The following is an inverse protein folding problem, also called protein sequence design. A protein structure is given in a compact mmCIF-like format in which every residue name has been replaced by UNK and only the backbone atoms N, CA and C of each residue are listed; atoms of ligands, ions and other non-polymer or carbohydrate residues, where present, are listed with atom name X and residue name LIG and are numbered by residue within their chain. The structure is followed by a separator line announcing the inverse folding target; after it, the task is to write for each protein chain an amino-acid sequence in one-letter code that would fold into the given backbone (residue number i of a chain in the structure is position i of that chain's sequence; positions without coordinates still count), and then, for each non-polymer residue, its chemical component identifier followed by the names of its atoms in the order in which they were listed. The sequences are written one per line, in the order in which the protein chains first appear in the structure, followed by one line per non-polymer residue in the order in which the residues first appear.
data_IF_000323094832
#
_entry.id   IF_000323094832
#
_cell.length_a   1.000
_cell.length_b   1.000
_cell.length_c   1.000
_cell.angle_alpha   90.00
_cell.angle_beta   90.00
_cell.angle_gamma   90.00
#
_symmetry.space_group_name_H-M   'P 1'
#
loop_
_entity.id
_entity.type
_entity.pdbx_description
1 polymer ?
#
# COMPACT_ATOMS: atom_id res chain seq x y z
N UNK A 1 22.08 66.36 18.11
CA UNK A 1 20.52 65.54 18.64
C UNK A 1 20.36 63.81 18.87
N UNK A 2 19.94 63.68 20.02
CA UNK A 2 20.24 62.65 20.73
C UNK A 2 19.27 61.42 20.15
N UNK A 3 19.86 59.98 20.27
CA UNK A 3 19.34 58.67 20.38
C UNK A 3 18.49 58.41 19.87
N UNK A 4 18.40 56.61 18.72
CA UNK A 4 17.57 55.42 19.94
C UNK A 4 17.90 54.61 18.96
N UNK A 5 18.08 53.27 19.42
CA UNK A 5 18.70 52.02 19.05
C UNK A 5 17.37 51.52 19.06
N UNK A 6 16.58 50.79 18.17
CA UNK A 6 15.74 50.19 18.62
C UNK A 6 15.98 48.19 18.20
N UNK A 7 15.88 48.06 19.63
CA UNK A 7 16.01 46.54 19.77
C UNK A 7 14.87 45.33 19.63
N UNK A 8 15.26 44.87 18.10
CA UNK A 8 13.79 43.82 17.86
C UNK A 8 14.32 42.56 18.01
N UNK A 9 13.17 41.90 18.86
CA UNK A 9 13.20 41.05 19.49
C UNK A 9 13.40 39.70 18.75
N UNK A 10 14.14 38.67 19.17
CA UNK A 10 13.92 37.20 18.47
C UNK A 10 12.14 36.37 18.30
N UNK A 11 11.63 35.91 17.52
CA UNK A 11 10.69 35.02 17.87
C UNK A 11 10.81 33.85 17.17
N UNK A 12 11.15 33.21 18.35
CA UNK A 12 11.67 31.50 17.67
C UNK A 12 9.82 31.04 17.88
N UNK A 13 9.75 30.31 16.54
CA UNK A 13 8.53 29.58 16.05
C UNK A 13 8.80 28.32 16.02
N UNK A 14 8.48 27.85 17.09
CA UNK A 14 8.89 26.52 17.66
C UNK A 14 7.42 25.88 16.26
N UNK A 15 7.61 25.05 15.35
CA UNK A 15 6.73 24.42 14.62
C UNK A 15 6.28 22.99 15.41
N UNK A 16 5.70 22.60 15.70
CA UNK A 16 5.20 21.19 16.23
C UNK A 16 4.53 20.49 15.34
N UNK A 17 5.67 19.94 14.79
CA UNK A 17 5.25 18.44 13.68
C UNK A 17 4.76 17.63 14.36
N UNK A 18 2.72 17.46 14.35
CA UNK A 18 2.42 16.54 14.80
C UNK A 18 2.18 15.78 13.82
N UNK A 19 3.18 14.15 14.08
CA UNK A 19 2.96 13.45 12.73
C UNK A 19 1.70 12.39 13.11
N UNK A 20 0.78 13.06 12.61
CA UNK A 20 -0.53 12.11 12.44
C UNK A 20 -0.18 10.44 12.17
N UNK A 21 0.71 9.98 12.72
CA UNK A 21 0.27 8.32 12.55
C UNK A 21 -1.27 8.17 12.31
N UNK A 22 -2.29 8.10 10.54
CA UNK A 22 -3.36 7.67 10.69
C UNK A 22 -2.83 6.22 10.47
N UNK A 23 -4.09 5.56 11.17
CA UNK A 23 -3.90 3.88 11.33
C UNK A 23 -3.77 3.62 9.68
N UNK A 24 -2.64 3.09 9.11
CA UNK A 24 -2.63 2.43 8.08
C UNK A 24 -3.80 1.31 7.94
N UNK A 25 -5.24 1.17 7.59
CA UNK A 25 -5.97 0.29 7.08
C UNK A 25 -5.96 -0.45 6.25
N UNK A 26 -5.44 -1.77 5.76
CA UNK A 26 -5.67 -2.88 5.10
C UNK A 26 -6.52 -2.76 4.14
N UNK A 27 -6.53 -1.75 2.85
CA UNK A 27 -7.53 -2.12 1.89
C UNK A 27 -7.29 -3.64 0.86
N UNK A 28 -8.80 -3.65 0.99
CA UNK A 28 -8.80 -5.12 0.24
C UNK A 28 -9.06 -4.72 -1.00
N UNK A 29 -8.38 -5.41 -2.55
CA UNK A 29 -8.41 -5.62 -3.76
C UNK A 29 -8.84 -6.79 -4.11
N UNK A 30 -10.05 -6.32 -4.95
CA UNK A 30 -10.61 -8.17 -5.30
C UNK A 30 -10.73 -7.81 -6.95
N UNK A 31 -10.28 -9.09 -7.57
CA UNK A 31 -10.58 -9.26 -9.04
C UNK A 31 -9.55 -10.46 -9.35
N UNK A 32 -9.47 -10.34 -11.45
CA UNK A 32 -8.70 -11.06 -11.99
C UNK A 32 -7.14 -10.72 -12.21
N UNK A 33 -6.21 -11.49 -11.42
CA UNK A 33 -5.06 -10.71 -12.59
C UNK A 33 -4.93 -10.63 -13.90
N UNK A 34 -4.89 -9.47 -14.35
CA UNK A 34 -4.42 -9.20 -15.55
C UNK A 34 -3.43 -9.13 -16.18
N UNK A 35 -2.33 -9.27 -15.53
CA UNK A 35 -0.41 -9.48 -15.97
C UNK A 35 -0.16 -9.86 -14.77
N UNK A 36 1.62 -10.44 -14.78
CA UNK A 36 2.84 -10.61 -13.89
C UNK A 36 3.60 -10.12 -14.60
N UNK A 37 4.17 -9.17 -13.43
CA UNK A 37 5.97 -9.27 -13.90
C UNK A 37 6.83 -9.85 -12.64
N UNK A 38 7.41 -11.04 -13.21
CA UNK A 38 8.23 -11.95 -12.26
C UNK A 38 9.67 -11.02 -12.36
N UNK A 39 10.02 -10.09 -12.62
CA UNK A 39 11.51 -9.40 -12.45
C UNK A 39 11.30 -8.18 -11.28
N UNK A 40 10.15 -7.38 -11.42
CA UNK A 40 9.44 -6.12 -10.54
C UNK A 40 8.92 -6.91 -9.33
N UNK A 41 8.58 -8.25 -9.10
CA UNK A 41 7.70 -9.14 -8.26
C UNK A 41 6.25 -8.10 -7.93
N UNK A 42 5.56 -8.07 -9.31
CA UNK A 42 4.53 -7.12 -9.37
C UNK A 42 3.27 -7.94 -10.29
N UNK A 43 1.83 -7.63 -10.00
CA UNK A 43 1.00 -8.27 -10.42
C UNK A 43 0.05 -6.92 -10.78
N UNK A 44 -1.23 -7.25 -11.68
CA UNK A 44 -2.02 -6.01 -12.16
C UNK A 44 -3.58 -7.11 -11.98
N UNK A 45 -4.24 -5.94 -11.20
CA UNK A 45 -6.01 -6.23 -10.81
C UNK A 45 -6.73 -5.00 -10.44
N UNK A 46 -7.69 -4.97 -11.73
CA UNK A 46 -8.49 -3.63 -12.08
C UNK A 46 -7.82 -2.53 -12.37
N UNK A 47 -6.38 -2.62 -13.32
CA UNK A 47 -5.39 -1.85 -13.68
C UNK A 47 -4.77 -1.06 -12.50
N UNK A 48 -4.85 -1.34 -11.17
CA UNK A 48 -3.82 -1.36 -10.25
C UNK A 48 -2.89 -2.05 -10.77
N UNK A 49 -1.45 -1.85 -10.08
CA UNK A 49 -0.50 -2.50 -10.11
C UNK A 49 0.20 -2.79 -8.31
N UNK A 50 0.07 -4.12 -8.10
CA UNK A 50 0.26 -4.51 -6.79
C UNK A 50 1.58 -5.12 -6.87
N UNK A 51 2.50 -4.56 -5.35
CA UNK A 51 3.92 -5.00 -5.50
C UNK A 51 3.62 -5.81 -4.38
N UNK A 52 4.95 -6.93 -4.46
CA UNK A 52 4.73 -8.25 -3.42
C UNK A 52 6.42 -8.19 -2.77
N UNK A 53 6.49 -8.32 -1.60
CA UNK A 53 7.58 -8.27 -0.80
C UNK A 53 7.67 -9.82 -0.04
N UNK A 54 8.82 -10.46 0.25
CA UNK A 54 9.44 -10.82 1.41
C UNK A 54 8.16 -10.90 2.78
N UNK A 55 7.70 -10.10 3.02
CA UNK A 55 6.42 -10.21 3.81
C UNK A 55 5.12 -10.57 3.44
N UNK A 56 4.76 -10.83 2.27
CA UNK A 56 3.60 -11.38 1.79
C UNK A 56 3.06 -12.69 1.73
N UNK A 57 2.04 -13.08 3.00
CA UNK A 57 1.37 -13.96 3.17
C UNK A 57 0.91 -14.69 2.17
N UNK A 58 0.23 -16.14 1.64
CA UNK A 58 -0.06 -17.01 0.53
C UNK A 58 -1.16 -16.93 0.97
N UNK A 59 -2.39 -17.48 1.18
CA UNK A 59 -3.46 -18.51 1.34
C UNK A 59 -3.75 -19.47 0.22
N UNK A 60 -4.63 -20.62 0.87
CA UNK A 60 -5.11 -21.48 0.20
C UNK A 60 -4.47 -21.78 -1.03
N UNK A 61 -4.94 -22.08 -2.14
CA UNK A 61 -4.06 -22.83 -3.37
C UNK A 61 -2.32 -22.15 -3.27
N UNK A 62 -2.05 -20.95 -3.04
CA UNK A 62 -0.94 -20.17 -3.10
C UNK A 62 -0.21 -20.64 -2.30
N UNK A 63 1.47 -20.76 -2.34
CA UNK A 63 2.30 -20.46 -1.66
C UNK A 63 3.52 -19.42 -1.68
N UNK A 64 3.67 -19.23 -2.80
CA UNK A 64 4.50 -18.09 -3.60
C UNK A 64 4.09 -17.25 -4.82
N UNK A 65 4.77 -16.49 -4.80
CA UNK A 65 4.98 -15.17 -6.21
C UNK A 65 4.47 -16.32 -7.36
N UNK A 66 5.19 -17.44 -7.67
CA UNK A 66 5.15 -17.93 -8.82
C UNK A 66 3.92 -18.88 -9.11
N UNK A 67 3.14 -19.30 -8.11
CA UNK A 67 1.86 -19.96 -8.25
C UNK A 67 0.95 -18.92 -8.60
N UNK A 68 0.88 -17.21 -8.95
CA UNK A 68 0.54 -16.31 -9.32
C UNK A 68 0.01 -17.09 -10.67
N UNK A 69 -1.17 -16.48 -11.14
CA UNK A 69 -1.47 -16.85 -12.89
C UNK A 69 -2.20 -15.78 -13.58
N UNK A 70 -1.95 -15.10 -14.64
CA UNK A 70 -3.33 -14.42 -15.04
C UNK A 70 -4.25 -15.17 -15.43
N UNK A 71 -5.55 -14.26 -14.89
CA UNK A 71 -6.54 -14.77 -14.87
C UNK A 71 -7.48 -15.33 -13.65
N UNK A 72 -6.51 -15.80 -12.75
CA UNK A 72 -7.12 -15.70 -11.69
C UNK A 72 -7.67 -15.29 -10.63
N UNK A 73 -8.72 -15.47 -10.29
CA UNK A 73 -9.35 -14.77 -9.50
C UNK A 73 -9.05 -14.69 -7.64
N UNK A 74 -8.47 -13.59 -7.65
CA UNK A 74 -8.11 -13.22 -5.80
C UNK A 74 -8.48 -11.81 -4.93
N UNK A 75 -8.12 -12.10 -4.01
CA UNK A 75 -8.43 -10.79 -2.97
C UNK A 75 -6.38 -10.59 -2.37
N UNK A 76 -6.62 -9.72 -2.62
CA UNK A 76 -5.62 -9.02 -2.08
C UNK A 76 -5.76 -8.11 -0.80
N UNK A 77 -4.86 -8.19 0.37
CA UNK A 77 -4.84 -7.23 1.33
C UNK A 77 -3.61 -6.44 1.36
N UNK A 78 -3.73 -4.77 0.93
CA UNK A 78 -2.65 -3.91 0.52
C UNK A 78 -2.48 -2.73 1.91
N UNK A 79 -1.39 -2.66 1.92
CA UNK A 79 -1.02 -1.15 2.43
C UNK A 79 -0.16 -0.08 1.01
N UNK A 80 -1.10 0.72 1.54
CA UNK A 80 -0.52 1.91 0.34
C UNK A 80 0.75 2.29 1.04
N UNK A 81 2.05 2.31 0.68
CA UNK A 81 3.21 2.99 0.69
C UNK A 81 3.78 4.33 -0.22
N UNK A 82 3.71 5.87 0.17
CA UNK A 82 4.50 6.16 -1.20
C UNK A 82 4.01 6.37 -2.85
N UNK A 83 2.54 6.18 -2.48
CA UNK A 83 1.24 5.91 -3.33
C UNK A 83 1.49 4.78 -4.71
N UNK A 84 2.46 3.63 -4.23
CA UNK A 84 2.14 2.32 -4.19
C UNK A 84 1.84 1.50 -2.99
N UNK A 85 0.51 0.79 -3.67
CA UNK A 85 0.11 -0.88 -3.46
C UNK A 85 1.16 -2.04 -2.99
N UNK A 86 1.51 -2.25 -1.80
CA UNK A 86 1.95 -3.86 -1.14
C UNK A 86 1.27 -4.48 -0.57
N UNK A 87 1.09 -5.73 -1.00
CA UNK A 87 0.69 -6.93 -0.64
C UNK A 87 1.23 -7.37 0.61
N UNK A 88 0.03 -7.41 1.65
CA UNK A 88 0.37 -8.11 3.04
C UNK A 88 -0.63 -9.51 2.53
N UNK A 89 -1.14 -9.89 1.99
CA UNK A 89 -1.66 -10.80 2.50
C UNK A 89 -2.54 -11.20 0.44
N UNK A 90 -2.50 -12.65 0.27
CA UNK A 90 -3.01 -12.67 -1.75
C UNK A 90 -3.58 -14.11 -1.19
N UNK A 91 -4.98 -14.31 -1.19
CA UNK A 91 -5.71 -15.21 -1.39
C UNK A 91 -6.21 -15.77 -3.31
N UNK A 92 -5.98 -16.92 -3.08
CA UNK A 92 -6.66 -17.53 -4.45
C UNK A 92 -8.08 -17.76 -3.99
N UNK A 93 -9.02 -17.25 -4.98
CA UNK A 93 -10.34 -17.34 -4.56
C UNK A 93 -11.06 -18.52 -6.01
N UNK A 94 -11.31 -19.55 -5.75
CA UNK A 94 -12.00 -20.44 -6.81
C UNK A 94 -12.84 -19.88 -7.79
N UNK A 95 -13.52 -19.09 -7.16
CA UNK A 95 -14.72 -18.36 -7.64
C UNK A 95 -15.13 -16.38 -7.46
N UNK A 96 -15.45 -16.52 -8.12
CA UNK A 96 -15.84 -14.70 -7.72
C UNK A 96 -17.32 -14.68 -7.11
N UNK A 97 -17.96 -15.89 -6.93
CA UNK A 97 -19.48 -15.61 -6.31
C UNK A 97 -19.54 -16.09 -5.10
N UNK A 98 -18.21 -16.29 -4.28
CA UNK A 98 -17.82 -16.35 -2.75
C UNK A 98 -18.04 -15.26 -2.01
N UNK A 99 -17.74 -13.98 -2.21
CA UNK A 99 -17.76 -12.66 -1.47
C UNK A 99 -19.31 -12.11 -1.57
N UNK A 100 -20.34 -12.48 -1.69
CA UNK A 100 -21.47 -11.80 -1.18
C UNK A 100 -21.50 -12.20 0.66
N UNK A 101 -20.79 -11.93 1.63
CA UNK A 101 -21.25 -12.00 2.97
C UNK A 101 -21.03 -10.43 3.56
#
# INVERSE_FOLDING_TARGET
MSMTTNTTRALLVSAALALGAGAAHAEDVKGRIQSIDLAAKAFVVNAETIYVTDKTDYENDYKRFEDLRQGHYVEVDVDRKDGRLYADDIEYKANARENKQ
#
